data_IF_375250710384
#
_entry.id   IF_375250710384
#
_cell.length_a   1.000
_cell.length_b   1.000
_cell.length_c   1.000
_cell.angle_alpha   90.00
_cell.angle_beta   90.00
_cell.angle_gamma   90.00
#
_symmetry.space_group_name_H-M   'P 1'
#
loop_
_entity.id
_entity.type
_entity.pdbx_description
1 polymer ?
#
# COMPACT_ATOMS: atom_id res chain seq x y z
N UNK A 1 -8.75 -50.31 43.88
CA UNK A 1 -7.10 -50.39 44.02
C UNK A 1 -7.13 -49.99 42.24
N UNK A 2 -6.49 -48.85 41.73
CA UNK A 2 -5.28 -47.81 42.01
C UNK A 2 -5.41 -46.80 41.12
N UNK A 3 -5.52 -45.74 41.64
CA UNK A 3 -4.99 -44.11 40.97
C UNK A 3 -3.58 -44.43 40.11
N UNK A 4 -3.79 -43.12 39.12
CA UNK A 4 -3.45 -42.15 38.51
C UNK A 4 -3.20 -41.91 37.52
N UNK A 5 -3.67 -40.50 37.32
CA UNK A 5 -3.21 -39.23 37.33
C UNK A 5 -2.10 -38.91 35.96
N UNK A 6 -2.19 -37.99 34.98
CA UNK A 6 -1.65 -37.14 34.41
C UNK A 6 -1.99 -37.05 32.78
N UNK A 7 -2.73 -35.87 32.83
CA UNK A 7 -1.96 -34.80 32.33
C UNK A 7 -1.69 -34.49 31.21
N UNK A 8 -2.23 -33.65 30.22
CA UNK A 8 -2.45 -32.41 29.14
C UNK A 8 -1.34 -32.66 28.25
N UNK A 9 -1.06 -32.29 26.94
CA UNK A 9 -2.39 -32.05 25.69
C UNK A 9 -1.38 -32.19 24.88
N UNK A 10 -2.37 -31.73 23.65
CA UNK A 10 -2.32 -31.60 21.97
C UNK A 10 -1.22 -31.31 21.30
N UNK A 11 -0.51 -31.25 20.20
CA UNK A 11 -0.77 -30.67 19.22
C UNK A 11 -0.57 -31.59 17.71
N UNK A 12 -0.95 -31.02 16.54
CA UNK A 12 -0.10 -30.62 15.39
C UNK A 12 -1.40 -29.87 14.33
N UNK A 13 -1.85 -28.83 14.19
CA UNK A 13 -2.70 -28.65 12.75
C UNK A 13 -1.33 -27.72 12.27
N UNK A 14 -0.38 -28.58 11.19
CA UNK A 14 0.54 -27.70 10.46
C UNK A 14 -0.29 -26.45 9.61
N UNK A 15 -0.03 -25.33 9.34
CA UNK A 15 1.21 -25.19 9.17
C UNK A 15 1.52 -23.87 8.04
N UNK A 16 1.25 -22.69 8.03
CA UNK A 16 1.54 -21.27 7.47
C UNK A 16 2.37 -19.99 8.91
N UNK A 17 3.30 -20.68 8.83
CA UNK A 17 4.37 -19.47 9.35
C UNK A 17 4.55 -18.32 8.55
N UNK A 18 3.46 -17.18 8.55
CA UNK A 18 3.82 -16.00 8.55
C UNK A 18 4.33 -15.24 9.58
N UNK A 19 5.71 -15.90 9.75
CA UNK A 19 6.61 -14.56 10.91
C UNK A 19 6.27 -13.29 10.62
N UNK A 20 5.25 -13.09 10.92
CA UNK A 20 5.17 -11.24 11.34
C UNK A 20 5.96 -11.04 12.19
N UNK A 21 6.90 -11.19 12.49
CA UNK A 21 7.10 -10.48 14.13
C UNK A 21 7.07 -8.82 13.76
N UNK A 22 6.06 -8.25 14.60
CA UNK A 22 6.30 -6.57 14.86
C UNK A 22 7.58 -6.37 15.34
N UNK A 23 8.62 -6.28 14.95
CA UNK A 23 10.14 -5.76 15.91
C UNK A 23 10.71 -4.95 14.62
N UNK A 24 10.40 -3.86 15.72
CA UNK A 24 11.10 -2.29 15.25
C UNK A 24 10.15 -1.15 14.05
N UNK A 25 9.62 -0.79 14.29
CA UNK A 25 9.07 0.70 14.67
C UNK A 25 9.30 1.16 15.43
N UNK A 26 10.20 2.45 16.16
CA UNK A 26 10.67 2.60 17.04
C UNK A 26 9.50 3.82 17.28
N UNK A 27 8.48 3.46 18.23
CA UNK A 27 7.45 4.64 17.96
C UNK A 27 8.19 5.39 18.98
N UNK A 28 8.33 6.65 18.79
CA UNK A 28 8.58 7.82 19.38
C UNK A 28 9.69 8.66 19.43
N UNK A 29 11.00 8.09 18.86
CA UNK A 29 11.98 9.12 18.91
C UNK A 29 11.78 10.46 18.42
N UNK A 30 12.44 11.50 18.77
CA UNK A 30 12.49 12.85 18.41
C UNK A 30 10.98 13.68 18.70
N UNK A 31 10.36 13.10 20.03
CA UNK A 31 9.12 13.99 20.48
C UNK A 31 9.87 15.06 21.58
N UNK A 32 9.37 16.41 21.05
CA UNK A 32 9.39 17.35 21.90
C UNK A 32 8.24 18.12 22.75
N UNK A 33 8.30 19.27 23.25
CA UNK A 33 7.45 19.22 23.84
C UNK A 33 6.14 20.28 22.52
N UNK A 34 6.79 20.24 21.61
CA UNK A 34 6.08 21.07 20.63
C UNK A 34 5.35 20.15 19.96
N UNK A 35 5.68 18.82 19.89
CA UNK A 35 4.78 17.58 19.22
C UNK A 35 3.17 17.90 19.14
N UNK A 36 2.47 17.41 17.84
CA UNK A 36 1.34 17.86 17.67
C UNK A 36 0.79 16.30 17.37
N UNK A 37 -0.82 15.92 17.37
CA UNK A 37 -1.27 14.77 16.98
C UNK A 37 -1.11 14.55 15.00
N UNK A 38 -0.58 15.83 14.32
CA UNK A 38 -0.18 16.53 13.20
C UNK A 38 1.02 15.29 12.70
N UNK A 39 2.14 15.63 13.70
CA UNK A 39 3.29 15.05 13.47
C UNK A 39 3.61 13.52 13.46
N UNK A 40 2.38 13.20 14.36
CA UNK A 40 2.45 11.25 14.37
C UNK A 40 1.81 10.83 13.30
N UNK A 41 1.08 11.64 12.60
CA UNK A 41 0.26 11.53 11.34
C UNK A 41 1.35 11.58 10.23
N UNK A 42 1.88 12.54 10.63
CA UNK A 42 2.98 12.81 9.16
C UNK A 42 4.26 11.41 9.31
N UNK A 43 5.01 11.40 10.58
CA UNK A 43 5.57 10.62 10.81
C UNK A 43 5.18 8.68 10.40
N UNK A 44 3.89 8.85 10.71
CA UNK A 44 3.24 7.69 10.31
C UNK A 44 3.23 7.31 9.01
N UNK A 45 2.34 8.17 7.90
CA UNK A 45 2.69 8.54 6.39
C UNK A 45 4.09 7.95 6.13
N UNK A 46 5.53 8.83 6.55
CA UNK A 46 6.69 8.51 6.30
C UNK A 46 7.58 6.94 6.41
N UNK A 47 6.84 6.81 7.44
CA UNK A 47 7.60 5.52 8.24
C UNK A 47 6.53 4.49 7.16
N UNK A 48 5.51 4.30 6.66
CA UNK A 48 4.71 3.58 5.92
C UNK A 48 5.49 3.75 4.14
N UNK A 49 5.68 4.96 4.12
CA UNK A 49 6.41 5.11 2.50
C UNK A 49 8.33 4.63 2.80
N UNK A 50 8.49 4.83 3.95
CA UNK A 50 9.69 4.52 3.80
C UNK A 50 9.69 2.84 3.42
N UNK A 51 8.96 1.67 4.13
CA UNK A 51 8.95 0.68 3.99
C UNK A 51 8.38 0.14 2.27
N UNK A 52 7.56 1.26 1.80
CA UNK A 52 7.07 0.93 0.53
C UNK A 52 8.38 0.73 -0.31
N UNK A 53 9.07 1.92 -0.18
CA UNK A 53 10.67 2.13 -0.77
C UNK A 53 11.61 0.80 -0.42
N UNK A 54 11.71 0.26 0.36
CA UNK A 54 12.23 -0.88 0.97
C UNK A 54 12.08 -2.04 0.18
N UNK A 55 10.62 -2.35 0.15
CA UNK A 55 9.34 -3.61 -0.63
C UNK A 55 9.71 -3.22 -2.28
N UNK A 56 10.08 -2.01 -2.62
CA UNK A 56 9.80 -1.45 -4.33
C UNK A 56 11.76 -1.72 -4.30
N UNK A 57 12.34 -1.64 -4.08
CA UNK A 57 13.80 -2.08 -4.40
C UNK A 57 14.05 -3.50 -4.17
N UNK A 58 13.15 -3.95 -3.23
CA UNK A 58 13.52 -5.75 -3.47
C UNK A 58 12.67 -6.26 -4.68
N UNK A 59 11.72 -5.65 -4.94
CA UNK A 59 11.01 -6.35 -6.05
C UNK A 59 12.26 -5.75 -7.21
N UNK A 60 12.51 -5.08 -7.10
CA UNK A 60 13.54 -4.34 -8.66
C UNK A 60 14.56 -5.25 -8.70
N UNK A 61 15.08 -5.77 -7.57
CA UNK A 61 16.55 -6.65 -7.48
C UNK A 61 15.70 -8.29 -7.52
N UNK A 62 14.74 -8.71 -7.46
CA UNK A 62 14.41 -9.69 -7.83
C UNK A 62 13.76 -10.46 -9.19
N UNK A 63 13.26 -9.30 -9.74
CA UNK A 63 12.55 -8.78 -11.26
C UNK A 63 13.23 -8.33 -12.39
N UNK A 64 14.65 -8.09 -11.62
CA UNK A 64 15.64 -7.19 -12.81
C UNK A 64 15.01 -6.14 -13.28
N UNK A 65 13.72 -5.11 -12.82
CA UNK A 65 13.82 -4.15 -13.86
C UNK A 65 13.57 -3.09 -12.92
N UNK A 66 13.50 -1.73 -13.29
CA UNK A 66 13.59 -0.59 -12.27
C UNK A 66 11.86 -0.08 -12.69
N UNK A 67 11.30 0.60 -11.84
CA UNK A 67 10.04 1.17 -11.95
C UNK A 67 10.24 2.27 -12.61
N UNK A 68 9.46 2.97 -13.23
CA UNK A 68 9.33 4.01 -13.28
C UNK A 68 8.40 4.86 -13.20
N UNK A 69 7.13 4.47 -12.74
CA UNK A 69 5.98 4.95 -12.06
C UNK A 69 5.18 3.95 -11.16
N UNK A 70 4.43 4.15 -10.19
CA UNK A 70 3.50 3.41 -9.18
C UNK A 70 2.35 3.93 -9.79
N UNK A 71 0.86 3.01 -9.85
CA UNK A 71 -0.25 3.42 -10.52
C UNK A 71 -0.71 3.00 -8.85
N UNK A 72 -1.41 3.99 -8.13
CA UNK A 72 -2.63 3.99 -6.73
C UNK A 72 -3.46 3.68 -6.74
N UNK A 73 -4.50 3.23 -6.54
CA UNK A 73 -5.97 2.71 -6.41
C UNK A 73 -6.29 2.47 -5.40
N UNK A 74 -7.81 2.67 -5.14
CA UNK A 74 -8.39 2.21 -3.43
C UNK A 74 -8.22 3.46 -2.60
N UNK A 75 -9.25 3.03 -1.46
CA UNK A 75 -8.84 4.47 -0.56
C UNK A 75 -7.82 5.03 -0.19
N UNK A 76 -6.29 4.72 -0.27
CA UNK A 76 -5.43 5.24 0.12
C UNK A 76 -4.65 6.08 -0.72
N UNK A 77 -5.72 6.19 -2.18
CA UNK A 77 -4.59 7.03 -3.26
C UNK A 77 -5.53 8.42 -3.05
N UNK A 78 -6.44 8.69 -2.10
CA UNK A 78 -7.18 9.99 -1.69
C UNK A 78 -6.67 10.66 -0.96
N UNK A 79 -5.35 10.47 -0.12
CA UNK A 79 -4.57 10.82 0.69
C UNK A 79 -3.64 11.70 -0.37
N UNK A 80 -3.82 12.91 -1.30
CA UNK A 80 -3.39 13.78 -1.57
C UNK A 80 -1.61 14.07 -0.57
N UNK A 81 -1.55 14.08 0.37
CA UNK A 81 -0.49 14.62 0.94
C UNK A 81 0.39 13.13 1.01
N UNK A 82 -0.37 12.30 1.35
CA UNK A 82 0.39 10.49 1.31
C UNK A 82 1.06 10.31 -0.14
N UNK A 83 0.31 10.93 -1.17
CA UNK A 83 0.80 10.22 -2.45
C UNK A 83 2.26 11.25 -2.72
N UNK A 84 1.66 12.49 -2.43
CA UNK A 84 2.85 13.08 -2.51
C UNK A 84 4.54 12.98 -1.37
N UNK A 85 4.58 12.35 -0.44
CA UNK A 85 5.40 12.06 0.77
C UNK A 85 6.04 10.61 -0.18
N UNK A 86 4.85 9.42 -0.82
CA UNK A 86 5.43 8.15 -1.76
C UNK A 86 6.44 8.68 -3.08
N UNK A 87 6.14 9.59 -3.33
CA UNK A 87 6.29 10.49 -5.32
C UNK A 87 8.06 10.79 -4.26
N UNK A 88 7.83 11.29 -3.07
CA UNK A 88 9.48 12.22 -2.85
C UNK A 88 10.20 11.38 -2.29
N UNK A 89 9.71 10.43 -1.38
CA UNK A 89 10.74 9.10 -0.67
C UNK A 89 10.94 8.22 -1.94
N UNK A 90 10.50 7.41 -3.01
CA UNK A 90 10.10 6.86 -4.28
C UNK A 90 11.10 7.28 -4.98
N UNK A 91 11.16 8.57 -5.68
CA UNK A 91 11.72 9.38 -6.19
C UNK A 91 11.20 8.83 -7.76
N UNK A 92 9.99 8.05 -8.10
CA UNK A 92 9.52 8.36 -8.90
C UNK A 92 7.48 8.79 -9.18
N UNK A 93 7.31 8.98 -10.32
CA UNK A 93 6.04 9.54 -10.31
C UNK A 93 5.00 8.27 -9.61
N UNK A 94 4.22 9.20 -9.14
CA UNK A 94 2.58 8.17 -8.70
C UNK A 94 1.52 8.84 -9.48
N UNK A 95 1.10 7.54 -9.84
CA UNK A 95 -0.13 7.87 -10.93
C UNK A 95 -1.33 7.43 -9.90
N UNK A 96 -2.10 8.08 -9.61
CA UNK A 96 -3.44 8.16 -8.93
C UNK A 96 -4.55 8.19 -9.72
N UNK A 97 -5.18 7.03 -9.76
CA UNK A 97 -6.33 7.16 -10.30
C UNK A 97 -7.63 7.67 -9.48
N UNK A 98 -8.71 8.74 -10.34
CA UNK A 98 -9.53 9.22 -9.73
C UNK A 98 -10.85 8.40 -8.91
N UNK A 99 -11.22 7.17 -10.08
CA UNK A 99 -11.61 6.82 -9.64
C UNK A 99 -11.70 5.62 -8.45
N UNK A 100 -12.48 5.64 -7.38
CA UNK A 100 -12.09 5.15 -6.33
C UNK A 100 -12.32 3.11 -6.19
N UNK A 101 -13.46 3.01 -7.09
CA UNK A 101 -14.04 1.72 -7.08
C UNK A 101 -13.14 0.72 -8.18
N UNK A 102 -11.79 0.44 -8.56
CA UNK A 102 -11.08 -0.28 -9.19
C UNK A 102 -11.45 -1.63 -9.17
N UNK A 103 -11.58 -2.03 -7.94
CA UNK A 103 -12.34 -3.69 -8.22
C UNK A 103 -13.56 -4.16 -8.39
N UNK A 104 -14.19 -3.50 -8.47
CA UNK A 104 -15.61 -3.91 -8.28
C UNK A 104 -15.42 -3.32 -10.06
N UNK A 105 -15.46 -2.33 -10.73
CA UNK A 105 -14.67 -2.16 -12.12
C UNK A 105 -14.10 -3.22 -13.22
N UNK A 106 -13.36 -3.71 -12.30
CA UNK A 106 -12.21 -5.02 -12.65
C UNK A 106 -13.38 -6.04 -12.80
N UNK A 107 -13.92 -6.22 -11.57
CA UNK A 107 -14.93 -7.32 -11.67
C UNK A 107 -16.11 -7.37 -12.93
N UNK A 108 -16.66 -6.50 -13.00
CA UNK A 108 -17.23 -5.74 -14.22
C UNK A 108 -16.91 -6.23 -15.30
N UNK A 109 -15.89 -6.15 -15.95
CA UNK A 109 -15.29 -6.26 -17.49
C UNK A 109 -15.07 -7.87 -17.48
N UNK A 110 -14.61 -8.63 -16.48
CA UNK A 110 -15.13 -9.96 -16.78
C UNK A 110 -16.01 -10.49 -16.36
N UNK A 111 -17.35 -9.96 -16.08
CA UNK A 111 -18.80 -10.40 -16.24
C UNK A 111 -18.91 -10.19 -17.37
N UNK A 112 -18.66 -9.28 -18.32
CA UNK A 112 -18.93 -8.52 -19.71
C UNK A 112 -19.08 -9.37 -20.48
N UNK A 113 -17.47 -10.21 -20.15
CA UNK A 113 -16.16 -11.41 -20.72
C UNK A 113 -17.58 -12.53 -20.82
N UNK A 114 -17.48 -12.67 -19.63
CA UNK A 114 -18.41 -13.58 -19.68
C UNK A 114 -19.72 -14.07 -20.00
N UNK A 115 -20.73 -12.97 -20.30
CA UNK A 115 -21.77 -12.92 -20.70
C UNK A 115 -21.64 -12.95 -22.35
N UNK A 116 -20.41 -12.60 -22.87
CA UNK A 116 -20.31 -12.72 -24.38
C UNK A 116 -20.63 -10.88 -24.94
N UNK A 117 -20.60 -10.36 -24.05
CA UNK A 117 -21.02 -8.90 -24.41
C UNK A 117 -19.34 -8.28 -24.74
N UNK A 118 -17.96 -8.70 -25.04
CA UNK A 118 -17.07 -8.08 -25.07
C UNK A 118 -16.53 -9.68 -25.59
N UNK A 119 -15.41 -9.21 -26.67
CA UNK A 119 -14.45 -10.35 -26.65
C UNK A 119 -13.22 -10.83 -26.03
N UNK A 120 -12.93 -10.03 -25.38
CA UNK A 120 -12.18 -10.48 -24.31
C UNK A 120 -12.33 -8.91 -23.21
N UNK A 121 -11.62 -9.38 -22.10
CA UNK A 121 -11.68 -8.40 -20.70
C UNK A 121 -10.75 -6.59 -20.83
N UNK A 122 -9.81 -7.01 -22.31
CA UNK A 122 -9.17 -5.55 -22.63
C UNK A 122 -10.37 -5.24 -23.62
N UNK A 123 -10.87 -5.72 -24.26
CA UNK A 123 -12.08 -5.09 -24.57
C UNK A 123 -12.99 -4.10 -24.07
N UNK A 124 -13.42 -4.71 -22.71
CA UNK A 124 -14.56 -3.99 -21.83
C UNK A 124 -14.01 -2.78 -21.17
N UNK A 125 -12.58 -3.01 -21.32
CA UNK A 125 -11.62 -2.23 -20.63
C UNK A 125 -11.92 -0.92 -21.08
N UNK A 126 -11.14 -1.30 -22.48
CA UNK A 126 -11.03 0.03 -23.47
C UNK A 126 -12.17 1.10 -23.67
N UNK A 127 -13.28 0.44 -22.90
CA UNK A 127 -14.96 1.31 -22.61
C UNK A 127 -14.68 2.10 -21.81
N UNK A 128 -13.77 2.11 -20.82
CA UNK A 128 -13.95 2.77 -19.77
C UNK A 128 -12.73 3.73 -19.69
N UNK A 129 -13.32 5.03 -19.58
CA UNK A 129 -12.17 6.04 -19.47
C UNK A 129 -11.91 6.74 -18.16
N UNK A 130 -10.79 5.97 -18.40
CA UNK A 130 -9.82 6.28 -16.52
C UNK A 130 -9.19 7.74 -16.75
N UNK A 131 -9.33 8.31 -15.34
CA UNK A 131 -8.79 9.64 -15.50
C UNK A 131 -7.81 9.58 -14.52
N UNK A 132 -6.73 10.79 -14.91
CA UNK A 132 -5.54 10.13 -13.45
C UNK A 132 -4.71 11.81 -13.23
N UNK A 133 -4.47 11.15 -12.09
CA UNK A 133 -3.74 12.62 -11.00
C UNK A 133 -2.60 11.73 -11.22
N UNK A 134 -1.47 12.68 -11.57
CA UNK A 134 0.14 12.65 -11.69
C UNK A 134 0.34 13.25 -9.93
N UNK A 135 1.17 12.85 -9.34
CA UNK A 135 2.08 13.58 -8.27
C UNK A 135 3.60 13.36 -8.46
N UNK A 136 4.45 14.42 -8.78
CA UNK A 136 5.64 13.95 -9.12
C UNK A 136 7.09 14.53 -7.96
N UNK A 137 8.04 13.79 -8.10
CA UNK A 137 9.02 13.70 -6.75
C UNK A 137 9.28 15.39 -7.03
N UNK A 138 9.17 15.83 -6.06
CA UNK A 138 9.69 17.42 -5.70
C UNK A 138 10.83 17.39 -4.91
N UNK A 139 12.22 18.04 -4.86
CA UNK A 139 13.29 17.76 -4.42
C UNK A 139 13.45 18.88 -3.33
N UNK A 140 12.18 19.81 -3.21
CA UNK A 140 12.50 20.83 -1.93
C UNK A 140 10.86 20.55 -1.19
N UNK A 141 10.72 20.28 0.21
CA UNK A 141 9.70 20.82 0.83
C UNK A 141 9.28 21.78 1.11
N UNK A 142 7.76 21.74 0.02
CA UNK A 142 7.05 22.58 0.55
C UNK A 142 6.39 22.78 1.88
N UNK A 143 7.05 23.74 2.47
CA UNK A 143 7.11 24.56 3.98
C UNK A 143 5.36 24.96 4.01
N UNK A 144 4.26 24.06 4.05
CA UNK A 144 3.05 23.95 3.96
C UNK A 144 3.29 25.16 5.49
N UNK A 145 3.19 26.36 5.32
CA UNK A 145 2.93 27.49 6.23
C UNK A 145 1.19 27.56 6.43
N UNK A 146 0.41 26.56 8.06
CA UNK A 146 -0.62 26.58 8.09
C UNK A 146 -1.18 28.29 8.75
N UNK A 147 -2.06 28.62 8.01
CA UNK A 147 -2.74 29.81 8.71
C UNK A 147 -3.08 29.79 9.72
#
# INVERSE_FOLDING_TARGET
MTKRRGSRPAPRASGCSATCSPASTPAGQGVTLNTTRGHFYRAALEGLSDQLAQHLQTLEKIGGFRAKELLLVGGGSRNALWNQIKANRLGIPIKVLDDAETTVAGAAMFGWYGVGEFSSPEQARAQVAYRYRYFWPQTEPELIEEA
#
